data_IF_541481089087
#
_entry.id   IF_541481089087
#
_cell.length_a   1.000
_cell.length_b   1.000
_cell.length_c   1.000
_cell.angle_alpha   90.00
_cell.angle_beta   90.00
_cell.angle_gamma   90.00
#
_symmetry.space_group_name_H-M   'P 1'
#
loop_
_entity.id
_entity.type
_entity.pdbx_description
1 polymer ?
#
# COMPACT_ATOMS: atom_id res chain seq x y z
N UNK A 1 13.55 12.41 2.43
CA UNK A 1 12.35 11.34 1.43
C UNK A 1 13.39 10.57 0.61
N UNK A 2 12.86 9.35 0.68
CA UNK A 2 13.66 8.57 -0.15
C UNK A 2 12.43 8.06 -1.35
N UNK A 3 13.08 7.60 -2.11
CA UNK A 3 11.96 7.78 -3.80
C UNK A 3 11.51 6.68 -3.93
N UNK A 4 9.77 6.36 -3.45
CA UNK A 4 9.57 5.73 -4.07
C UNK A 4 9.36 5.03 -5.42
N UNK A 5 9.64 3.76 -5.83
CA UNK A 5 9.15 3.05 -7.01
C UNK A 5 8.51 1.96 -6.70
N UNK A 6 7.53 1.42 -7.64
CA UNK A 6 6.20 0.78 -7.92
C UNK A 6 6.58 -0.18 -8.80
N UNK A 7 6.87 -2.25 -8.26
CA UNK A 7 6.92 -3.04 -9.59
C UNK A 7 5.40 -2.69 -10.14
N UNK A 8 5.18 -3.17 -11.32
CA UNK A 8 4.11 -2.89 -12.21
C UNK A 8 3.04 -4.02 -11.83
N UNK A 9 3.48 -5.15 -10.86
CA UNK A 9 3.05 -6.18 -10.16
C UNK A 9 1.66 -5.46 -9.08
N UNK A 10 2.76 -4.28 -7.81
CA UNK A 10 2.32 -3.97 -7.18
C UNK A 10 1.04 -2.91 -7.82
N UNK A 11 1.40 -2.10 -8.65
CA UNK A 11 0.36 -1.47 -9.21
C UNK A 11 -1.10 -2.49 -9.52
N UNK A 12 -0.94 -3.32 -10.65
CA UNK A 12 -1.96 -4.30 -10.98
C UNK A 12 -2.65 -4.85 -9.61
N UNK A 13 -1.91 -5.42 -8.23
CA UNK A 13 -2.57 -5.59 -7.21
C UNK A 13 -3.30 -4.08 -6.92
N UNK A 14 -2.87 -3.34 -6.63
CA UNK A 14 -4.27 -2.44 -6.41
C UNK A 14 -5.08 -1.94 -7.01
N UNK A 15 -4.88 -2.13 -8.33
CA UNK A 15 -6.01 -2.04 -9.51
C UNK A 15 -7.35 -3.04 -8.81
N UNK A 16 -6.84 -4.34 -8.86
CA UNK A 16 -7.48 -5.80 -8.25
C UNK A 16 -8.13 -5.20 -6.98
N UNK A 17 -7.65 -4.90 -5.84
CA UNK A 17 -7.91 -4.88 -4.51
C UNK A 17 -9.34 -3.58 -4.90
N UNK A 18 -8.98 -2.41 -5.44
CA UNK A 18 -9.93 -2.04 -5.56
C UNK A 18 -11.30 -2.18 -6.48
N UNK A 19 -11.15 -2.82 -7.60
CA UNK A 19 -12.22 -3.45 -8.21
C UNK A 19 -12.78 -4.56 -7.88
N UNK A 20 -12.21 -5.35 -6.66
CA UNK A 20 -12.46 -6.29 -6.03
C UNK A 20 -13.63 -5.58 -4.75
N UNK A 21 -13.49 -4.63 -3.99
CA UNK A 21 -14.28 -3.48 -3.52
C UNK A 21 -15.35 -3.09 -3.81
N UNK A 22 -14.70 -2.56 -4.68
CA UNK A 22 -15.65 -1.36 -5.60
C UNK A 22 -17.47 -2.28 -5.85
N UNK A 23 -17.11 -3.48 -6.70
CA UNK A 23 -18.28 -4.34 -6.72
C UNK A 23 -19.21 -4.67 -5.50
N UNK A 24 -19.26 -4.89 -4.54
CA UNK A 24 -19.83 -5.09 -3.07
C UNK A 24 -19.69 -3.51 -2.14
N UNK A 25 -18.63 -2.79 -1.79
CA UNK A 25 -18.92 -1.99 -0.71
C UNK A 25 -17.87 -0.92 -1.66
N UNK A 26 -18.12 0.17 -2.58
CA UNK A 26 -17.64 1.34 -3.10
C UNK A 26 -16.44 2.46 -2.22
N UNK A 27 -17.60 2.97 -0.86
CA UNK A 27 -16.90 3.64 -0.25
C UNK A 27 -15.66 2.77 0.53
N UNK A 28 -15.69 1.37 1.12
CA UNK A 28 -14.46 0.68 1.56
C UNK A 28 -13.58 0.89 0.27
N UNK A 29 -13.75 0.54 -0.89
CA UNK A 29 -12.53 0.86 -1.82
C UNK A 29 -12.21 1.75 -2.35
N UNK A 30 -12.73 3.32 -1.69
CA UNK A 30 -12.10 4.63 -1.54
C UNK A 30 -11.39 4.56 -0.55
N UNK A 31 -11.48 4.34 1.03
CA UNK A 31 -11.17 4.22 2.49
C UNK A 31 -9.79 3.48 1.92
N UNK A 32 -9.64 2.46 1.05
CA UNK A 32 -8.75 1.50 1.06
C UNK A 32 -7.30 2.04 0.54
N UNK A 33 -8.21 3.23 -0.79
CA UNK A 33 -6.76 3.70 -1.47
C UNK A 33 -6.44 4.41 -0.96
N UNK A 34 -7.22 5.11 -0.06
CA UNK A 34 -6.82 6.74 0.36
C UNK A 34 -5.81 6.17 1.99
N UNK A 35 -5.93 5.00 2.53
CA UNK A 35 -4.93 4.27 3.58
C UNK A 35 -3.76 3.58 3.18
N UNK A 36 -4.04 3.01 1.68
CA UNK A 36 -2.63 2.81 0.87
C UNK A 36 -1.59 4.56 0.46
N UNK A 37 -2.27 5.18 -0.18
CA UNK A 37 -1.72 6.64 -0.05
C UNK A 37 -1.16 7.14 0.78
N UNK A 38 -1.81 6.66 2.45
CA UNK A 38 -1.02 7.52 3.44
C UNK A 38 -0.01 6.49 3.92
N UNK A 39 -0.04 5.28 3.89
CA UNK A 39 0.84 4.35 4.12
C UNK A 39 2.45 4.74 3.28
N UNK A 40 1.91 5.04 2.18
CA UNK A 40 3.20 5.08 1.05
C UNK A 40 3.81 6.85 1.42
N UNK A 41 3.38 7.75 2.13
CA UNK A 41 3.50 8.96 2.36
C UNK A 41 4.70 8.84 3.92
N UNK A 42 4.14 7.97 4.60
CA UNK A 42 4.57 7.41 5.56
C UNK A 42 6.35 6.60 5.24
N UNK A 43 6.27 5.85 4.36
CA UNK A 43 7.25 5.33 3.87
C UNK A 43 8.37 5.79 2.72
N UNK A 44 7.70 6.71 2.13
CA UNK A 44 8.89 7.97 1.92
C UNK A 44 9.35 8.93 2.35
N UNK A 45 8.74 9.05 4.38
CA UNK A 45 9.98 9.80 4.89
C UNK A 45 10.34 8.58 5.77
N UNK A 46 9.90 7.51 6.01
CA UNK A 46 10.49 6.50 6.98
C UNK A 46 10.28 5.14 6.68
N UNK A 47 11.60 5.33 5.14
CA UNK A 47 12.05 4.14 4.46
C UNK A 47 12.23 2.84 5.10
N UNK A 48 12.77 2.45 6.49
CA UNK A 48 13.26 1.14 7.59
C UNK A 48 12.16 1.52 8.11
N UNK A 49 10.69 1.51 8.62
CA UNK A 49 9.64 1.78 9.43
C UNK A 49 9.39 0.16 9.45
N UNK A 50 8.97 -0.44 8.21
CA UNK A 50 8.36 -1.53 8.24
C UNK A 50 9.22 -2.82 8.85
N UNK A 51 8.37 -3.64 9.67
CA UNK A 51 9.19 -5.04 9.59
C UNK A 51 9.85 -5.83 9.06
N UNK A 52 11.31 -6.30 9.32
CA UNK A 52 11.88 -7.42 8.44
C UNK A 52 11.13 -8.42 8.03
N UNK A 53 10.74 -8.64 6.63
CA UNK A 53 11.03 -10.41 6.94
C UNK A 53 11.42 -11.28 5.70
N UNK A 54 11.17 -11.77 4.95
CA UNK A 54 11.73 -12.86 4.36
C UNK A 54 12.05 -12.13 2.84
N UNK A 55 13.47 -12.78 2.02
CA UNK A 55 13.83 -12.12 1.26
C UNK A 55 14.06 -10.92 1.03
N UNK A 56 14.56 -9.95 1.99
CA UNK A 56 14.77 -8.47 2.24
C UNK A 56 13.79 -7.82 2.16
N UNK A 57 12.20 -8.28 2.11
CA UNK A 57 11.68 -7.48 2.78
C UNK A 57 11.28 -7.17 3.81
N UNK A 58 10.04 -5.75 3.86
CA UNK A 58 9.66 -5.50 5.12
C UNK A 58 8.26 -5.34 5.41
N UNK A 59 7.80 -5.92 5.49
CA UNK A 59 6.01 -5.43 6.26
C UNK A 59 5.95 -4.31 6.86
N UNK A 60 4.63 -3.41 6.17
CA UNK A 60 4.32 -2.37 6.43
C UNK A 60 2.88 -2.42 7.00
N UNK A 61 2.79 -2.97 8.49
CA UNK A 61 1.60 -3.29 9.34
C UNK A 61 0.38 -2.29 8.62
N UNK A 62 -0.36 -2.46 8.50
CA UNK A 62 -1.86 -1.35 8.48
C UNK A 62 -1.38 -0.41 9.66
N UNK A 63 -1.98 1.22 8.94
CA UNK A 63 -1.68 2.18 9.55
C UNK A 63 -2.94 1.97 10.60
N UNK A 64 -2.26 3.12 11.88
CA UNK A 64 -2.91 3.62 13.15
C UNK A 64 -4.45 4.32 12.87
#
# INVERSE_FOLDING_TARGET
MARLIYPRRALADLERVTDFLRASEPLAALETVELIVEALQILENHPLIGRPVEHGLRDLPEPF
#
